data_IF_059544655251
#
_entry.id   IF_059544655251
#
_cell.length_a   1.000
_cell.length_b   1.000
_cell.length_c   1.000
_cell.angle_alpha   90.00
_cell.angle_beta   90.00
_cell.angle_gamma   90.00
#
_symmetry.space_group_name_H-M   'P 1'
#
loop_
_entity.id
_entity.type
_entity.pdbx_description
1 polymer ?
#
# COMPACT_ATOMS: atom_id res chain seq x y z
N UNK A 1 -61.01 -66.61 -11.63
CA UNK A 1 -62.52 -65.58 -10.62
C UNK A 1 -61.72 -64.99 -9.51
N UNK A 2 -61.87 -63.84 -9.31
CA UNK A 2 -61.92 -62.99 -8.86
C UNK A 2 -60.77 -61.87 -8.60
N UNK A 3 -61.28 -60.41 -9.14
CA UNK A 3 -60.67 -59.44 -9.20
C UNK A 3 -60.09 -58.93 -7.77
N UNK A 4 -59.35 -58.35 -7.12
CA UNK A 4 -58.90 -57.69 -5.95
C UNK A 4 -58.86 -56.40 -6.53
N UNK A 5 -59.68 -55.34 -6.36
CA UNK A 5 -59.26 -53.87 -6.48
C UNK A 5 -58.52 -53.54 -5.10
N UNK A 6 -57.01 -52.54 -6.04
CA UNK A 6 -56.11 -52.02 -4.80
C UNK A 6 -56.36 -50.74 -4.82
N UNK A 7 -56.77 -49.47 -4.40
CA UNK A 7 -56.71 -48.53 -3.96
C UNK A 7 -56.01 -47.75 -4.24
N UNK A 8 -54.88 -47.13 -5.01
CA UNK A 8 -53.87 -45.89 -4.74
C UNK A 8 -54.30 -45.24 -3.93
N UNK A 9 -53.66 -44.65 -2.68
CA UNK A 9 -54.22 -43.38 -2.26
C UNK A 9 -52.76 -42.44 -2.37
N UNK A 10 -52.54 -41.32 -3.03
CA UNK A 10 -51.37 -40.61 -3.62
C UNK A 10 -51.80 -39.50 -2.49
N UNK A 11 -50.94 -39.57 -1.43
CA UNK A 11 -50.81 -38.29 -0.75
C UNK A 11 -49.51 -37.39 -1.20
N UNK A 12 -50.05 -36.32 -1.64
CA UNK A 12 -49.56 -34.95 -1.65
C UNK A 12 -48.80 -34.62 -0.50
N UNK A 13 -47.28 -34.71 -0.22
CA UNK A 13 -46.65 -33.98 0.49
C UNK A 13 -45.57 -33.47 -0.37
N UNK A 14 -46.05 -32.33 -1.01
CA UNK A 14 -44.93 -31.33 -1.54
C UNK A 14 -45.40 -30.02 -1.11
N UNK A 15 -44.24 -29.15 -1.09
CA UNK A 15 -44.30 -27.71 -0.62
C UNK A 15 -44.14 -27.30 1.29
N UNK A 16 -42.90 -27.39 1.62
CA UNK A 16 -42.26 -26.95 2.79
C UNK A 16 -40.56 -26.70 2.72
N UNK A 17 -40.31 -27.16 1.77
CA UNK A 17 -38.56 -27.70 2.18
C UNK A 17 -37.98 -26.41 0.85
N UNK A 18 -38.68 -25.10 0.42
CA UNK A 18 -37.94 -24.27 -0.71
C UNK A 18 -37.79 -22.75 -0.09
N UNK A 19 -38.68 -22.49 0.92
CA UNK A 19 -38.00 -21.32 1.23
C UNK A 19 -37.06 -21.08 2.02
N UNK A 20 -36.37 -21.75 2.90
CA UNK A 20 -35.40 -21.94 3.82
C UNK A 20 -33.90 -22.20 3.45
N UNK A 21 -33.99 -22.26 2.14
CA UNK A 21 -32.47 -22.23 1.29
C UNK A 21 -32.16 -20.71 0.73
N UNK A 22 -32.62 -19.99 0.49
CA UNK A 22 -32.73 -18.37 -0.20
C UNK A 22 -32.01 -17.65 0.75
N UNK A 23 -32.44 -17.43 1.82
CA UNK A 23 -31.50 -16.86 3.08
C UNK A 23 -30.42 -16.81 3.61
N UNK A 24 -29.88 -18.18 3.41
CA UNK A 24 -28.69 -18.70 3.91
C UNK A 24 -27.52 -18.43 3.53
N UNK A 25 -27.77 -17.68 1.88
CA UNK A 25 -26.63 -17.38 1.05
C UNK A 25 -26.31 -15.85 0.98
N UNK A 26 -26.57 -14.89 1.49
CA UNK A 26 -26.94 -13.80 2.11
C UNK A 26 -25.90 -13.22 2.60
N UNK A 27 -25.00 -14.01 3.89
CA UNK A 27 -23.98 -13.67 4.75
C UNK A 27 -22.94 -14.65 4.86
N UNK A 28 -22.36 -14.71 3.94
CA UNK A 28 -20.63 -14.87 3.96
C UNK A 28 -20.24 -13.73 3.76
N UNK A 29 -19.94 -13.12 5.21
CA UNK A 29 -19.19 -12.12 5.19
C UNK A 29 -17.80 -11.95 4.55
N UNK A 30 -17.97 -11.23 3.43
CA UNK A 30 -16.91 -11.17 2.20
C UNK A 30 -15.34 -11.35 3.22
N UNK A 31 -14.57 -11.86 3.12
CA UNK A 31 -13.34 -11.75 3.66
C UNK A 31 -12.64 -10.14 3.89
N UNK A 32 -11.96 -9.94 4.44
CA UNK A 32 -11.03 -8.61 3.98
C UNK A 32 -10.52 -8.43 2.85
N UNK A 33 -9.78 -9.69 2.41
CA UNK A 33 -9.18 -9.68 1.13
C UNK A 33 -10.31 -9.42 0.16
N UNK A 34 -11.46 -10.02 -0.02
CA UNK A 34 -12.75 -9.76 -0.80
C UNK A 34 -13.20 -8.60 -0.82
N UNK A 35 -12.67 -7.66 -0.08
CA UNK A 35 -13.63 -6.40 0.13
C UNK A 35 -12.66 -5.36 -0.34
N UNK A 36 -11.40 -5.95 -0.26
CA UNK A 36 -10.13 -4.85 -1.19
C UNK A 36 -10.34 -5.67 -3.02
N UNK A 37 -10.51 -6.86 -2.88
CA UNK A 37 -10.57 -7.26 -4.60
C UNK A 37 -11.81 -6.23 -5.39
N UNK A 38 -13.29 -6.15 -4.23
CA UNK A 38 -13.96 -5.15 -4.72
C UNK A 38 -13.75 -3.87 -5.28
N UNK A 39 -12.96 -3.32 -4.21
CA UNK A 39 -12.51 -1.66 -4.99
C UNK A 39 -11.98 -1.79 -6.18
N UNK A 40 -11.31 -3.05 -6.35
CA UNK A 40 -10.51 -2.97 -7.98
C UNK A 40 -11.96 -2.91 -9.11
N UNK A 41 -13.01 -3.79 -8.69
CA UNK A 41 -14.14 -3.53 -9.76
C UNK A 41 -14.86 -2.29 -9.55
N UNK A 42 -14.28 -1.59 -10.50
CA UNK A 42 -14.98 0.21 -10.62
C UNK A 42 -16.01 -0.11 -11.77
N UNK A 43 -16.28 -1.06 -11.86
CA UNK A 43 -17.98 -1.55 -12.49
C UNK A 43 -18.93 -0.90 -11.59
N UNK A 44 -19.18 -1.07 -10.29
CA UNK A 44 -19.66 -0.40 -9.67
C UNK A 44 -18.93 0.35 -8.19
N UNK A 45 -20.85 0.59 -7.46
CA UNK A 45 -19.68 1.47 -6.11
C UNK A 45 -19.93 0.32 -5.49
N UNK A 46 -18.31 0.38 -4.43
CA UNK A 46 -18.49 -0.84 -3.16
C UNK A 46 -19.03 -0.01 -2.00
N UNK A 47 -19.90 -1.05 -1.26
CA UNK A 47 -20.87 -0.67 -0.49
C UNK A 47 -20.15 -0.29 1.12
N UNK A 48 -18.23 -0.94 0.86
CA UNK A 48 -18.04 -1.22 2.18
C UNK A 48 -16.54 -0.55 1.77
N UNK A 49 -16.28 0.71 2.53
CA UNK A 49 -14.94 1.27 2.74
C UNK A 49 -14.06 0.15 3.13
N UNK A 50 -13.12 -0.26 2.33
CA UNK A 50 -12.02 -0.83 3.42
C UNK A 50 -11.21 0.75 4.18
N UNK A 51 -10.01 0.37 4.59
CA UNK A 51 -8.95 1.17 5.72
C UNK A 51 -7.83 0.98 6.43
N UNK A 52 -7.05 1.22 6.15
CA UNK A 52 -5.50 1.19 6.83
C UNK A 52 -5.31 2.23 7.01
N UNK A 53 -3.86 1.92 8.41
CA UNK A 53 -2.85 2.72 8.62
C UNK A 53 -1.95 2.20 8.91
N UNK A 54 -0.70 3.13 8.64
CA UNK A 54 0.08 2.38 9.13
C UNK A 54 1.78 3.51 9.89
N UNK A 55 1.97 2.62 11.00
CA UNK A 55 3.18 3.52 11.37
C UNK A 55 4.36 2.68 11.98
N UNK A 56 5.59 2.73 12.33
CA UNK A 56 6.90 2.43 12.31
C UNK A 56 6.91 1.87 13.54
N UNK A 57 7.27 0.55 13.54
CA UNK A 57 7.15 -0.13 15.57
C UNK A 57 8.67 -0.26 15.67
N UNK A 58 8.77 -0.23 17.32
CA UNK A 58 9.85 0.27 18.00
C UNK A 58 10.40 -1.40 17.09
N UNK A 59 10.48 -2.23 17.35
CA UNK A 59 10.73 -3.90 17.29
C UNK A 59 10.83 -4.03 15.69
N UNK A 60 11.95 -4.05 14.74
CA UNK A 60 11.95 -3.58 13.66
C UNK A 60 11.94 -5.33 12.87
N UNK A 61 12.49 -5.91 13.73
CA UNK A 61 12.87 -7.51 12.70
C UNK A 61 12.90 -8.09 13.84
N UNK A 62 12.65 -9.69 13.16
CA UNK A 62 12.62 -11.29 14.12
C UNK A 62 10.97 -11.47 14.96
N UNK A 63 11.00 -12.19 15.43
CA UNK A 63 9.50 -12.46 16.41
C UNK A 63 8.87 -11.37 17.19
N UNK A 64 9.16 -10.27 17.50
CA UNK A 64 8.75 -9.32 17.87
C UNK A 64 8.50 -8.23 16.84
N UNK A 65 8.63 -8.09 16.12
CA UNK A 65 8.61 -7.07 14.90
C UNK A 65 7.22 -7.83 14.16
N UNK A 66 7.31 -9.18 13.92
CA UNK A 66 5.88 -10.34 13.62
C UNK A 66 4.59 -9.93 14.91
N UNK A 67 5.34 -9.94 16.17
CA UNK A 67 4.22 -9.83 17.04
C UNK A 67 3.61 -8.19 16.91
N UNK A 68 4.46 -6.92 16.70
CA UNK A 68 3.58 -5.65 16.50
C UNK A 68 2.80 -5.75 15.38
N UNK A 69 3.12 -5.94 14.66
CA UNK A 69 2.14 -5.60 13.26
C UNK A 69 0.70 -6.66 13.48
N UNK A 70 0.73 -8.07 14.24
CA UNK A 70 -0.38 -8.86 14.75
C UNK A 70 -0.86 -8.00 15.65
N UNK A 71 -0.63 -7.44 16.64
CA UNK A 71 -1.31 -6.94 17.31
C UNK A 71 -2.00 -5.71 16.93
N UNK A 72 -1.06 -4.69 16.31
CA UNK A 72 -1.60 -3.57 15.11
C UNK A 72 -2.46 -4.05 14.29
N UNK A 73 -2.78 -4.81 13.71
CA UNK A 73 -3.41 -5.53 12.68
C UNK A 73 -4.76 -5.44 13.12
N UNK A 74 -4.88 -6.32 14.52
CA UNK A 74 -6.19 -6.89 15.21
C UNK A 74 -6.32 -5.59 16.17
N UNK A 75 -5.84 -4.88 16.40
CA UNK A 75 -6.17 -3.97 17.53
C UNK A 75 -6.98 -2.86 16.47
N UNK A 76 -6.62 -2.39 15.38
CA UNK A 76 -7.23 -1.68 14.13
C UNK A 76 -7.90 -2.09 13.64
N UNK A 77 -8.08 -3.45 13.83
CA UNK A 77 -9.28 -3.61 12.37
C UNK A 77 -9.29 -3.34 10.52
N UNK A 78 -8.10 -3.05 10.08
CA UNK A 78 -7.46 -2.85 9.40
C UNK A 78 -7.41 -4.04 8.29
N UNK A 79 -7.61 -3.59 7.18
CA UNK A 79 -7.92 -4.58 5.39
C UNK A 79 -6.88 -4.99 4.92
N UNK A 80 -5.81 -4.51 5.34
CA UNK A 80 -4.20 -5.16 4.73
C UNK A 80 -3.53 -5.30 5.85
N UNK A 81 -2.51 -5.82 5.51
CA UNK A 81 -1.22 -6.02 6.55
C UNK A 81 0.13 -5.53 5.69
N UNK A 82 0.61 -3.67 5.73
CA UNK A 82 1.42 -3.56 5.43
C UNK A 82 2.71 -3.74 6.31
N UNK A 83 3.84 -4.67 5.60
CA UNK A 83 4.56 -5.20 6.29
C UNK A 83 6.16 -3.76 5.94
N UNK A 84 6.88 -3.30 7.36
CA UNK A 84 7.31 -2.26 7.01
C UNK A 84 8.75 -3.06 6.49
N UNK A 85 9.32 -2.05 5.46
CA UNK A 85 10.88 -2.44 5.46
C UNK A 85 11.64 -1.78 6.40
N UNK A 86 12.67 -2.46 7.07
CA UNK A 86 13.27 -2.00 8.18
C UNK A 86 14.97 -2.32 8.27
N UNK A 87 15.58 -2.87 6.95
CA UNK A 87 16.53 -3.29 6.89
C UNK A 87 17.15 -2.13 5.94
N UNK A 88 17.94 -1.67 6.33
CA UNK A 88 19.19 -0.22 5.74
C UNK A 88 19.68 -0.91 4.97
N UNK A 89 20.21 -0.53 3.63
CA UNK A 89 21.31 -0.88 2.71
C UNK A 89 22.56 -0.65 3.19
N UNK A 90 23.65 -1.47 3.04
CA UNK A 90 25.25 -1.20 3.74
C UNK A 90 25.46 0.22 3.42
N UNK A 91 26.15 1.41 4.08
CA UNK A 91 27.03 2.50 3.90
C UNK A 91 28.42 2.09 3.31
N UNK A 92 28.17 2.97 1.88
CA UNK A 92 29.31 3.19 0.60
C UNK A 92 29.96 3.81 0.75
N UNK A 93 31.30 4.05 0.82
CA UNK A 93 32.45 5.33 0.94
C UNK A 93 32.52 5.96 -0.19
N UNK A 94 31.17 6.96 -0.38
CA UNK A 94 31.15 7.84 -1.66
C UNK A 94 31.60 9.03 -1.27
N UNK A 95 32.69 9.54 -1.73
CA UNK A 95 33.27 10.82 -1.36
C UNK A 95 33.32 11.64 -2.72
N UNK A 96 33.23 11.22 -4.14
CA UNK A 96 33.07 11.87 -5.32
C UNK A 96 31.56 11.17 -6.02
N UNK A 97 31.01 12.18 -7.05
CA UNK A 97 30.50 11.33 -8.07
C UNK A 97 30.88 10.27 -8.86
N UNK A 98 32.18 9.54 -8.67
CA UNK A 98 32.57 8.30 -9.37
C UNK A 98 31.98 7.47 -8.40
N UNK A 99 32.55 7.94 -7.13
CA UNK A 99 32.18 6.51 -6.03
C UNK A 99 30.84 5.73 -6.32
N UNK A 100 30.01 6.25 -6.95
CA UNK A 100 28.77 5.70 -7.28
C UNK A 100 28.97 4.39 -7.85
N UNK A 101 30.11 4.14 -8.26
CA UNK A 101 29.73 2.58 -9.23
C UNK A 101 30.37 1.45 -7.93
N UNK A 102 30.90 2.20 -6.97
CA UNK A 102 30.97 0.90 -5.99
C UNK A 102 29.68 0.68 -5.23
N UNK A 103 28.47 1.29 -5.84
CA UNK A 103 27.25 0.37 -5.02
C UNK A 103 26.67 -1.16 -5.18
N UNK A 104 26.61 -1.56 -5.05
CA UNK A 104 26.67 -3.40 -5.39
C UNK A 104 25.45 -3.45 -5.46
N UNK A 105 24.74 -4.89 -6.13
CA UNK A 105 23.68 -5.33 -6.61
C UNK A 105 23.40 -6.21 -5.01
N UNK A 106 22.62 -6.70 -4.04
CA UNK A 106 22.34 -7.13 -3.26
C UNK A 106 21.54 -8.34 -3.45
N UNK A 107 21.92 -9.35 -3.07
CA UNK A 107 21.11 -10.74 -3.39
C UNK A 107 20.46 -11.06 -2.20
N UNK A 108 19.30 -12.06 -2.84
CA UNK A 108 18.20 -12.64 -1.89
C UNK A 108 18.67 -12.84 -0.37
N UNK A 109 19.75 -13.01 -0.11
CA UNK A 109 20.61 -13.32 1.33
C UNK A 109 20.60 -12.18 2.16
N UNK A 110 20.60 -10.93 1.63
CA UNK A 110 20.65 -10.00 2.62
C UNK A 110 19.81 -9.38 2.94
N UNK A 111 18.25 -10.01 2.26
CA UNK A 111 16.83 -9.88 3.02
C UNK A 111 16.42 -10.49 3.49
N UNK A 112 17.52 -11.60 4.11
CA UNK A 112 16.21 -13.17 4.59
C UNK A 112 15.86 -12.36 6.01
N UNK A 113 16.46 -11.41 6.66
CA UNK A 113 16.01 -11.13 7.54
C UNK A 113 14.60 -10.69 7.98
N UNK A 114 14.57 -9.55 6.70
CA UNK A 114 13.11 -9.10 6.43
C UNK A 114 11.95 -10.24 5.77
N UNK A 115 12.45 -10.81 5.08
CA UNK A 115 11.98 -11.74 4.08
C UNK A 115 11.14 -13.05 5.42
N UNK A 116 11.96 -13.07 6.33
CA UNK A 116 11.07 -13.91 7.76
C UNK A 116 10.17 -13.34 7.99
N UNK A 117 10.26 -11.92 8.54
CA UNK A 117 8.87 -11.55 8.86
C UNK A 117 7.72 -11.24 8.28
N UNK A 118 7.79 -11.45 6.58
CA UNK A 118 6.75 -11.84 5.74
C UNK A 118 6.44 -12.86 5.63
N UNK A 119 7.32 -14.03 5.90
CA UNK A 119 7.00 -15.30 6.06
C UNK A 119 5.94 -15.45 7.31
N UNK A 120 6.35 -15.58 8.53
CA UNK A 120 5.75 -15.87 9.50
C UNK A 120 4.11 -15.03 9.18
N UNK A 121 3.86 -13.69 9.34
CA UNK A 121 2.94 -12.76 9.02
C UNK A 121 2.14 -13.38 8.23
N UNK A 122 2.60 -13.94 6.72
CA UNK A 122 1.90 -14.97 5.44
C UNK A 122 1.32 -15.71 6.24
N UNK A 123 1.78 -16.61 7.19
CA UNK A 123 1.26 -17.91 7.49
C UNK A 123 0.55 -17.56 8.62
N UNK A 124 0.46 -16.19 9.31
CA UNK A 124 -0.65 -16.37 10.29
C UNK A 124 -1.96 -15.53 10.00
N UNK A 125 -2.18 -14.63 8.58
CA UNK A 125 -2.93 -14.13 7.95
C UNK A 125 -3.17 -14.95 6.78
N UNK A 126 -2.81 -15.59 6.22
CA UNK A 126 -3.20 -16.39 5.20
C UNK A 126 -4.77 -16.55 4.49
N UNK A 127 -5.14 -15.83 3.83
CA UNK A 127 -6.43 -16.33 3.42
C UNK A 127 -7.47 -15.20 4.03
N UNK A 128 -7.03 -14.52 5.09
CA UNK A 128 -8.19 -13.70 5.69
C UNK A 128 -7.76 -12.12 5.42
N UNK A 129 -6.34 -11.41 5.12
CA UNK A 129 -5.89 -10.64 4.61
C UNK A 129 -4.37 -10.36 3.26
N UNK A 130 -4.44 -8.99 2.78
CA UNK A 130 -3.49 -8.76 1.81
C UNK A 130 -2.01 -8.79 2.67
N UNK A 131 -1.21 -9.51 2.49
CA UNK A 131 0.37 -9.17 2.69
C UNK A 131 1.17 -8.02 1.71
N UNK A 132 1.38 -6.99 2.44
CA UNK A 132 1.80 -6.47 1.23
C UNK A 132 3.10 -5.45 2.13
N UNK A 133 4.31 -5.74 1.49
CA UNK A 133 5.58 -5.73 2.18
C UNK A 133 5.87 -4.64 1.63
N UNK A 134 6.24 -3.54 2.48
CA UNK A 134 6.77 -1.86 1.97
C UNK A 134 7.97 -2.00 1.12
N UNK A 135 8.49 -1.71 -0.36
CA UNK A 135 9.30 -1.60 -1.38
C UNK A 135 9.63 -0.33 -1.33
N UNK A 136 11.16 0.45 -0.77
CA UNK A 136 11.59 1.54 -0.92
C UNK A 136 12.13 1.63 -2.57
N UNK A 137 11.99 3.00 -3.09
CA UNK A 137 12.33 3.05 -4.12
C UNK A 137 13.97 3.12 -4.71
N UNK A 138 14.50 2.86 -5.63
CA UNK A 138 16.01 3.10 -5.81
C UNK A 138 16.85 4.09 -5.05
N UNK A 139 16.15 5.19 -5.90
CA UNK A 139 16.08 6.70 -5.33
C UNK A 139 16.50 6.96 -3.52
N UNK A 140 15.37 6.05 -2.71
CA UNK A 140 15.53 6.30 -1.44
C UNK A 140 16.46 5.48 -0.94
N UNK A 141 17.05 4.08 -1.39
CA UNK A 141 17.98 3.57 -1.26
C UNK A 141 19.62 3.77 -1.68
N UNK A 142 19.49 4.88 -2.83
CA UNK A 142 20.73 5.23 -3.23
C UNK A 142 21.11 6.76 -1.79
N UNK A 143 19.98 7.57 -1.00
CA UNK A 143 20.06 8.09 0.26
C UNK A 143 20.90 7.57 1.31
N UNK A 144 20.52 6.01 1.52
CA UNK A 144 20.90 4.88 2.67
C UNK A 144 22.29 4.83 2.53
N UNK A 145 22.80 4.36 0.94
CA UNK A 145 23.83 4.38 1.05
C UNK A 145 24.84 5.26 1.73
N UNK A 146 24.51 6.21 1.45
CA UNK A 146 25.51 7.79 2.29
C UNK A 146 25.58 7.90 3.81
N UNK A 147 24.72 7.25 4.35
CA UNK A 147 24.52 7.36 5.65
C UNK A 147 24.11 8.77 6.19
N UNK A 148 23.81 8.77 7.39
CA UNK A 148 23.13 10.21 7.42
C UNK A 148 24.25 11.61 7.83
N UNK A 149 25.29 10.93 8.05
CA UNK A 149 26.42 12.25 7.88
C UNK A 149 26.36 13.10 6.57
N UNK A 150 26.40 12.26 5.19
CA UNK A 150 26.58 12.51 3.98
C UNK A 150 25.16 12.76 3.25
N UNK A 151 23.70 12.78 3.65
CA UNK A 151 22.63 12.88 3.33
C UNK A 151 22.91 14.63 2.78
N UNK A 152 23.08 15.48 3.29
CA UNK A 152 23.45 16.80 2.68
C UNK A 152 24.31 16.68 1.74
N UNK A 153 25.63 16.20 0.85
CA UNK A 153 25.99 16.01 -0.05
C UNK A 153 25.73 15.46 -1.41
N UNK A 154 23.92 14.73 -0.89
CA UNK A 154 23.46 13.46 -2.27
C UNK A 154 23.67 14.31 -3.54
N UNK A 155 22.96 15.42 -3.73
CA UNK A 155 22.50 16.68 -4.84
C UNK A 155 24.24 16.75 -5.72
N UNK A 156 24.66 17.49 -4.66
CA UNK A 156 25.58 17.41 -5.04
C UNK A 156 26.68 16.06 -5.56
N UNK A 157 26.72 15.24 -5.12
CA UNK A 157 27.53 13.98 -5.80
C UNK A 157 26.81 13.31 -6.76
N UNK A 158 25.66 13.77 -7.23
CA UNK A 158 24.57 13.28 -8.18
C UNK A 158 24.94 13.89 -9.69
N UNK A 159 24.81 15.25 -9.18
CA UNK A 159 25.20 15.99 -9.93
C UNK A 159 26.87 15.97 -10.78
N UNK A 160 27.52 16.08 -9.67
CA UNK A 160 29.06 15.17 -10.15
C UNK A 160 29.40 14.27 -11.26
N UNK A 161 28.46 13.40 -11.49
CA UNK A 161 28.67 12.27 -11.95
C UNK A 161 26.95 11.39 -12.17
N UNK A 162 26.47 12.56 -12.72
CA UNK A 162 24.99 11.19 -12.71
C UNK A 162 24.92 10.05 -13.76
N UNK A 163 25.93 9.96 -14.63
CA UNK A 163 26.12 8.69 -15.55
C UNK A 163 26.62 7.49 -14.45
N UNK A 164 27.84 7.73 -13.44
CA UNK A 164 27.83 6.59 -12.14
C UNK A 164 26.84 6.20 -11.32
N UNK A 165 25.74 7.90 -11.11
CA UNK A 165 24.68 7.65 -10.18
C UNK A 165 23.47 6.38 -11.01
N UNK A 166 23.22 6.66 -12.13
CA UNK A 166 22.03 5.77 -12.53
C UNK A 166 22.84 4.57 -12.97
N UNK A 167 24.21 3.97 -12.66
CA UNK A 167 24.48 2.86 -12.06
C UNK A 167 24.21 2.34 -11.16
N UNK A 168 24.55 3.32 -10.07
CA UNK A 168 24.17 3.07 -8.64
C UNK A 168 22.79 2.64 -8.98
N UNK A 169 21.67 3.40 -9.38
CA UNK A 169 20.23 3.62 -9.59
C UNK A 169 19.92 1.73 -9.94
N UNK A 170 20.44 1.80 -11.38
CA UNK A 170 20.06 0.11 -11.56
C UNK A 170 20.44 -1.04 -10.56
N UNK A 171 22.12 -0.47 -10.16
CA UNK A 171 22.35 -1.93 -9.54
C UNK A 171 21.24 -2.28 -7.77
N UNK A 172 20.80 -0.71 -7.33
CA UNK A 172 20.09 -1.03 -6.28
C UNK A 172 18.50 -1.40 -6.43
N UNK A 173 17.79 -1.07 -8.35
CA UNK A 173 16.97 -1.76 -8.60
C UNK A 173 16.89 -2.70 -8.76
N UNK A 174 17.82 -3.67 -9.27
CA UNK A 174 18.03 -4.99 -9.29
C UNK A 174 18.22 -5.84 -7.92
N UNK A 175 18.50 -5.34 -7.02
CA UNK A 175 18.59 -5.24 -5.35
C UNK A 175 17.23 -5.45 -5.34
N UNK A 176 16.17 -4.60 -5.33
CA UNK A 176 14.99 -4.90 -5.04
C UNK A 176 14.18 -5.49 -5.44
N UNK A 177 14.37 -5.92 -6.73
CA UNK A 177 13.86 -7.01 -7.55
C UNK A 177 14.63 -8.10 -6.68
N UNK A 178 15.49 -8.47 -6.37
CA UNK A 178 15.51 -10.21 -5.83
C UNK A 178 15.05 -9.97 -4.12
N UNK A 179 15.00 -8.72 -3.51
CA UNK A 179 13.99 -8.80 -2.55
C UNK A 179 11.86 -8.71 -2.77
N UNK A 180 11.70 -8.41 -4.00
CA UNK A 180 10.07 -8.23 -4.55
C UNK A 180 10.32 -9.95 -4.14
N UNK A 181 11.22 -10.44 -5.48
CA UNK A 181 10.85 -12.30 -5.72
C UNK A 181 10.77 -12.82 -4.96
N UNK A 182 12.30 -12.52 -3.61
CA UNK A 182 12.54 -13.81 -2.05
C UNK A 182 10.93 -13.31 -1.74
N UNK A 183 10.49 -12.42 -1.52
CA UNK A 183 9.31 -11.78 -0.48
C UNK A 183 8.35 -13.02 -1.45
N UNK A 184 7.97 -12.52 -2.17
CA UNK A 184 7.24 -13.44 -2.96
C UNK A 184 7.02 -14.82 -2.82
N UNK A 185 8.08 -15.35 -2.55
CA UNK A 185 8.39 -16.86 -2.72
C UNK A 185 8.30 -17.28 -0.94
N UNK A 186 8.29 -16.29 -0.13
CA UNK A 186 7.68 -16.68 0.86
C UNK A 186 6.08 -16.29 1.75
N UNK A 187 5.19 -15.84 0.95
CA UNK A 187 4.02 -15.29 0.87
C UNK A 187 3.26 -14.44 0.71
N UNK A 188 4.36 -12.99 0.26
CA UNK A 188 3.47 -11.63 -0.10
C UNK A 188 2.80 -11.80 -0.87
N UNK A 189 1.39 -11.41 -0.84
CA UNK A 189 0.36 -11.58 -2.07
C UNK A 189 0.31 -10.49 -2.88
N UNK A 190 1.36 -9.17 -2.59
CA UNK A 190 1.27 -8.33 -3.41
C UNK A 190 2.83 -7.17 -2.87
N UNK A 191 2.37 -5.48 -3.10
CA UNK A 191 3.86 -5.07 -2.67
C UNK A 191 3.07 -3.71 -2.32
N UNK A 192 3.93 -3.06 -1.38
CA UNK A 192 3.26 -1.21 -1.33
C UNK A 192 4.93 -0.61 -1.85
N UNK A 193 4.97 -0.11 -2.84
CA UNK A 193 5.59 -0.36 -3.54
C UNK A 193 5.68 1.32 -4.11
N UNK A 194 6.37 2.06 -2.40
CA UNK A 194 7.09 3.47 -2.65
C UNK A 194 8.18 3.98 -3.42
N UNK A 195 7.73 4.93 -4.58
CA UNK A 195 8.53 5.69 -5.05
C UNK A 195 9.01 7.36 -4.79
N UNK A 196 9.71 7.63 -5.15
CA UNK A 196 10.50 8.73 -4.77
C UNK A 196 10.86 9.76 -5.81
N UNK A 197 11.29 11.04 -5.82
CA UNK A 197 11.50 12.09 -6.71
C UNK A 197 10.60 12.29 -7.68
N UNK A 198 10.87 12.83 -8.81
CA UNK A 198 10.18 13.72 -9.95
C UNK A 198 9.39 14.90 -9.40
N UNK A 199 10.04 15.44 -8.03
CA UNK A 199 9.21 16.66 -7.41
C UNK A 199 10.22 17.82 -8.04
N UNK A 200 11.28 17.62 -8.68
CA UNK A 200 12.22 18.35 -9.26
C UNK A 200 13.31 19.44 -8.16
N UNK A 201 12.87 18.70 -7.08
CA UNK A 201 13.70 19.49 -5.93
C UNK A 201 14.92 18.63 -5.46
N UNK A 202 14.34 17.29 -5.19
CA UNK A 202 15.65 16.07 -4.92
C UNK A 202 17.04 16.29 -5.97
N UNK A 203 15.90 16.09 -7.06
CA UNK A 203 16.85 15.90 -8.11
C UNK A 203 16.29 17.01 -9.65
N UNK A 204 17.17 17.20 -10.09
CA UNK A 204 16.61 18.22 -11.60
C UNK A 204 15.89 16.91 -12.51
N UNK A 205 14.56 17.81 -13.26
CA UNK A 205 14.22 16.56 -14.04
C UNK A 205 14.48 15.76 -15.14
N UNK A 206 15.69 16.74 -15.59
CA UNK A 206 16.93 15.97 -16.01
C UNK A 206 17.25 14.70 -15.96
N UNK A 207 18.24 14.71 -14.64
CA UNK A 207 18.74 13.55 -13.98
C UNK A 207 17.32 12.38 -13.69
N UNK A 208 15.93 13.00 -13.07
CA UNK A 208 15.57 11.93 -12.76
C UNK A 208 15.11 11.04 -13.96
N UNK A 209 14.52 11.96 -15.01
CA UNK A 209 14.06 11.56 -16.51
C UNK A 209 14.84 10.21 -16.65
N UNK A 210 16.48 10.77 -16.83
CA UNK A 210 17.19 10.16 -17.56
C UNK A 210 18.14 8.88 -16.78
N UNK A 211 18.20 9.22 -15.29
CA UNK A 211 19.05 8.15 -15.04
C UNK A 211 17.62 7.44 -13.72
N UNK A 212 16.79 7.71 -13.34
CA UNK A 212 16.17 7.02 -12.31
C UNK A 212 14.52 6.47 -12.47
N UNK A 213 14.22 7.30 -12.77
CA UNK A 213 12.45 6.98 -13.64
C UNK A 213 12.45 5.55 -14.42
N UNK A 214 13.41 5.10 -15.12
CA UNK A 214 13.37 4.42 -16.10
C UNK A 214 13.46 2.95 -14.86
N UNK A 215 13.95 2.87 -13.41
CA UNK A 215 14.89 1.94 -13.09
C UNK A 215 13.91 2.15 -12.01
N UNK A 216 13.28 3.18 -11.26
CA UNK A 216 12.04 3.23 -10.19
C UNK A 216 11.00 2.61 -11.00
N UNK A 217 10.81 2.83 -11.85
CA UNK A 217 9.48 2.51 -12.93
C UNK A 217 9.46 0.74 -13.14
N UNK A 218 11.01 0.16 -13.17
CA UNK A 218 11.33 -1.10 -13.64
C UNK A 218 10.84 -1.95 -12.12
N UNK A 219 10.96 -1.41 -10.71
CA UNK A 219 10.37 -2.00 -9.30
C UNK A 219 9.09 -1.97 -9.65
N UNK A 220 8.41 -0.90 -10.44
CA UNK A 220 6.54 -1.36 -10.41
C UNK A 220 6.59 -2.15 -11.67
N UNK A 221 7.13 -2.28 -12.35
CA UNK A 221 6.65 -3.42 -13.17
C UNK A 221 7.19 -4.92 -12.58
N UNK A 222 8.03 -5.33 -11.94
CA UNK A 222 8.19 -6.31 -11.26
C UNK A 222 7.10 -6.42 -10.38
N UNK A 223 6.93 -5.61 -9.40
CA UNK A 223 6.27 -6.00 -8.19
C UNK A 223 4.06 -5.81 -9.26
N UNK A 224 4.19 -5.69 -10.44
CA UNK A 224 2.98 -5.84 -10.80
C UNK A 224 2.83 -7.37 -11.77
N UNK A 225 3.89 -7.72 -11.92
CA UNK A 225 4.25 -8.84 -13.04
C UNK A 225 4.08 -10.34 -11.57
N UNK A 226 4.61 -9.88 -10.32
CA UNK A 226 4.53 -10.78 -9.39
C UNK A 226 3.59 -10.96 -8.38
N UNK A 227 3.05 -10.03 -8.01
CA UNK A 227 1.83 -9.63 -7.18
C UNK A 227 0.94 -10.22 -7.76
N UNK A 228 -0.09 -10.66 -7.03
CA UNK A 228 -1.54 -10.43 -6.57
C UNK A 228 -2.41 -8.65 -7.00
N UNK A 229 -1.73 -7.87 -6.32
CA UNK A 229 -2.01 -6.57 -6.34
C UNK A 229 -1.14 -5.63 -5.42
N UNK A 230 -1.32 -4.61 -6.06
CA UNK A 230 -0.04 -3.49 -5.46
C UNK A 230 -0.99 -1.99 -5.31
N UNK A 231 0.48 -1.75 -4.09
CA UNK A 231 -0.14 -0.03 -4.42
C UNK A 231 1.26 1.22 -4.58
N UNK A 232 0.68 1.60 -5.49
CA UNK A 232 1.91 2.73 -6.06
C UNK A 232 1.86 3.67 -4.81
N UNK A 233 2.75 4.19 -3.83
CA UNK A 233 3.12 4.68 -3.05
C UNK A 233 3.96 6.11 -3.88
N UNK A 234 3.50 7.17 -4.06
CA UNK A 234 4.01 8.80 -5.03
C UNK A 234 4.45 9.42 -2.89
N UNK A 235 5.41 8.96 -2.94
CA UNK A 235 6.18 9.43 -1.52
C UNK A 235 6.43 11.32 -1.67
N UNK A 236 6.16 11.92 -1.15
CA UNK A 236 6.68 13.31 -1.36
C UNK A 236 7.33 13.78 0.28
N UNK A 237 8.20 12.54 0.98
CA UNK A 237 9.01 12.60 1.60
C UNK A 237 10.32 13.48 2.23
N UNK A 238 9.92 15.23 2.24
CA UNK A 238 10.82 15.75 2.90
C UNK A 238 10.87 16.83 1.58
N UNK A 239 10.19 16.28 0.46
CA UNK A 239 10.36 17.39 -0.58
C UNK A 239 8.99 17.49 -1.39
N UNK A 240 8.03 18.21 -0.89
CA UNK A 240 6.47 18.35 -1.24
C UNK A 240 6.54 18.28 -2.97
N UNK A 241 6.01 17.85 -4.04
CA UNK A 241 5.41 18.30 -5.49
C UNK A 241 4.88 19.90 -5.12
N UNK A 242 4.90 20.14 -6.54
CA UNK A 242 4.64 21.28 -6.42
C UNK A 242 3.56 21.67 -6.52
N UNK A 243 2.62 20.50 -7.44
CA UNK A 243 1.11 20.89 -7.58
C UNK A 243 0.35 19.01 -7.73
N UNK A 244 -0.59 18.79 -7.92
CA UNK A 244 -1.29 17.44 -8.42
C UNK A 244 -0.83 17.44 -9.57
N UNK A 245 -0.45 18.07 -10.98
CA UNK A 245 0.28 17.94 -12.17
C UNK A 245 1.41 16.52 -11.90
N UNK A 246 2.42 17.49 -11.20
CA UNK A 246 3.35 16.54 -11.26
C UNK A 246 3.67 15.08 -10.46
N UNK A 247 2.43 14.67 -9.99
CA UNK A 247 2.14 13.84 -9.60
C UNK A 247 1.66 12.56 -11.11
N UNK A 248 1.37 13.04 -11.38
CA UNK A 248 0.95 12.59 -13.23
C UNK A 248 1.82 11.71 -13.92
N UNK A 249 3.16 12.35 -13.48
CA UNK A 249 4.43 11.54 -14.14
C UNK A 249 4.22 10.36 -13.57
N UNK A 250 3.77 10.15 -13.17
CA UNK A 250 3.68 8.66 -12.64
C UNK A 250 3.09 7.50 -12.80
N UNK A 251 1.80 8.33 -14.05
CA UNK A 251 0.40 7.77 -14.02
C UNK A 251 0.66 6.01 -15.20
N UNK A 252 1.45 6.36 -15.52
CA UNK A 252 1.80 5.05 -16.84
C UNK A 252 2.75 4.39 -15.58
N UNK A 253 3.28 4.23 -14.15
CA UNK A 253 3.73 3.26 -13.40
C UNK A 253 2.67 2.27 -13.33
N UNK A 254 2.90 0.77 -13.29
CA UNK A 254 1.85 -0.75 -13.25
C UNK A 254 1.71 -0.34 -11.63
N UNK A 255 0.52 -0.27 -11.02
CA UNK A 255 0.06 -0.66 -10.08
C UNK A 255 -2.00 -0.95 -10.03
N UNK A 256 -2.39 -1.35 -8.73
CA UNK A 256 -3.76 -1.69 -8.65
C UNK A 256 -4.36 -0.58 -7.98
N UNK A 257 -3.81 0.15 -7.26
CA UNK A 257 -3.92 1.16 -5.74
C UNK A 257 -2.94 1.77 -6.49
N UNK A 258 -3.42 3.79 -6.03
CA UNK A 258 -2.66 4.94 -5.96
C UNK A 258 -2.74 5.61 -4.49
N UNK A 259 -1.27 5.54 -4.10
CA UNK A 259 -1.51 6.60 -2.47
C UNK A 259 -0.48 7.82 -3.07
N UNK A 260 -1.07 8.81 -2.74
CA UNK A 260 -0.51 9.86 -3.33
C UNK A 260 -1.03 10.80 -1.99
N UNK A 261 0.33 12.13 -2.12
CA UNK A 261 -0.21 13.49 -1.13
C UNK A 261 -1.41 13.92 -1.40
N UNK A 262 -1.34 14.86 -0.37
CA UNK A 262 -2.90 15.24 -0.48
C UNK A 262 -2.70 17.02 -0.20
N UNK A 263 -1.19 17.93 -0.01
CA UNK A 263 -0.83 18.88 -0.09
C UNK A 263 0.43 19.03 -0.96
N UNK A 264 0.84 20.21 -1.77
CA UNK A 264 1.23 20.72 -2.43
C UNK A 264 1.98 21.85 -1.69
N UNK A 265 3.64 22.02 -2.73
CA UNK A 265 3.91 23.29 -2.53
C UNK A 265 3.48 24.63 -2.72
N UNK A 266 2.66 24.93 -4.07
CA UNK A 266 1.54 26.05 -3.89
C UNK A 266 1.03 26.42 -3.57
N UNK A 267 0.74 25.60 -2.62
CA UNK A 267 -0.84 26.24 -1.35
C UNK A 267 -1.78 25.08 -2.15
N UNK A 268 -2.28 24.47 -2.87
CA UNK A 268 -3.44 23.93 -3.53
C UNK A 268 -3.03 22.28 -2.77
N UNK A 269 -4.58 21.80 -2.77
CA UNK A 269 -4.85 20.13 -2.40
C UNK A 269 -5.13 19.25 -3.44
N UNK A 270 -5.03 18.06 -3.44
CA UNK A 270 -5.35 17.11 -4.11
C UNK A 270 -6.74 17.25 -4.08
N UNK A 271 -7.38 16.91 -5.39
CA UNK A 271 -8.70 16.48 -5.52
C UNK A 271 -9.13 14.97 -5.85
N UNK A 272 -9.65 14.22 -4.74
CA UNK A 272 -9.46 12.93 -5.11
C UNK A 272 -9.88 12.60 -6.01
N UNK A 273 -11.44 13.29 -6.47
CA UNK A 273 -12.27 11.63 -7.75
C UNK A 273 -11.24 12.69 -9.49
N UNK A 274 -10.98 13.62 -8.90
CA UNK A 274 -9.96 14.36 -10.49
C UNK A 274 -8.70 13.10 -10.55
N UNK A 275 -8.27 12.47 -9.38
CA UNK A 275 -7.29 11.80 -9.08
C UNK A 275 -7.03 10.55 -9.68
N UNK A 276 -8.51 10.10 -9.16
CA UNK A 276 -8.70 8.71 -9.83
C UNK A 276 -9.11 8.29 -10.89
N UNK A 277 -9.54 9.64 -11.40
CA UNK A 277 -9.82 9.74 -12.89
C UNK A 277 -8.86 9.55 -13.76
N UNK A 278 -7.78 10.49 -13.38
CA UNK A 278 -6.57 10.74 -14.13
C UNK A 278 -5.82 9.65 -13.83
N UNK A 279 -5.68 8.76 -13.07
CA UNK A 279 -5.04 7.45 -12.57
C UNK A 279 -5.44 6.09 -13.12
N UNK A 280 -6.81 5.98 -13.51
CA UNK A 280 -7.44 5.36 -14.24
C UNK A 280 -7.93 4.21 -12.74
N UNK A 281 -7.14 4.65 -11.41
CA UNK A 281 -7.39 3.26 -10.59
C UNK A 281 -7.52 3.81 -9.07
N UNK A 282 -8.00 3.23 -8.60
CA UNK A 282 -8.67 3.27 -7.19
C UNK A 282 -7.26 4.16 -6.42
N UNK A 283 -7.97 4.84 -5.77
CA UNK A 283 -7.13 5.75 -4.60
C UNK A 283 -7.23 5.24 -3.76
N UNK A 284 -6.15 5.16 -2.49
CA UNK A 284 -6.06 4.90 -1.28
C UNK A 284 -5.36 6.10 -0.42
N UNK A 285 -6.03 6.57 0.56
CA UNK A 285 -5.42 7.55 1.65
C UNK A 285 -6.48 8.90 1.92
N UNK A 286 -6.69 9.81 1.92
CA UNK A 286 -7.58 10.52 2.08
C UNK A 286 -7.40 11.41 3.26
N UNK A 287 -6.48 10.93 4.05
CA UNK A 287 -5.91 12.07 5.73
C UNK A 287 -4.47 12.78 5.60
N UNK A 288 -4.25 13.12 5.83
CA UNK A 288 -3.25 13.98 6.15
C UNK A 288 -2.44 13.08 7.70
N UNK A 289 -0.73 12.50 6.80
CA UNK A 289 -0.57 11.60 8.15
C UNK A 289 -0.28 12.31 9.49
N UNK A 290 -0.16 13.90 9.08
CA UNK A 290 0.00 14.61 10.85
C UNK A 290 -1.24 15.54 11.10
N UNK A 291 -2.23 15.01 10.14
CA UNK A 291 -3.22 16.00 10.57
C UNK A 291 -4.07 15.20 11.64
N UNK A 292 -5.53 15.75 11.93
CA UNK A 292 -6.21 15.23 12.96
C UNK A 292 -6.50 14.00 13.21
N UNK A 293 -5.87 12.96 12.21
CA UNK A 293 -5.36 11.33 12.49
C UNK A 293 -4.66 11.50 13.26
N UNK A 294 -3.63 12.03 13.60
CA UNK A 294 -2.05 11.77 14.60
C UNK A 294 -2.71 12.93 15.28
N UNK A 295 -3.62 13.87 15.65
CA UNK A 295 -3.21 15.25 16.88
C UNK A 295 -4.73 15.41 17.19
N UNK A 296 -5.73 15.00 16.76
CA UNK A 296 -6.76 15.32 17.72
C UNK A 296 -7.89 14.14 17.45
N UNK A 297 -9.39 14.57 17.92
CA UNK A 297 -10.31 13.53 19.06
C UNK A 297 -10.94 12.71 18.35
N UNK A 298 -11.19 11.71 18.52
CA UNK A 298 -12.14 10.14 17.76
C UNK A 298 -12.93 11.46 17.00
N UNK A 299 -13.76 12.31 17.49
CA UNK A 299 -14.89 12.81 16.83
C UNK A 299 -14.10 13.72 15.23
N UNK A 300 -13.48 14.40 16.16
CA UNK A 300 -12.55 15.43 15.11
C UNK A 300 -12.28 14.67 13.54
N UNK A 301 -11.42 13.52 14.20
CA UNK A 301 -10.92 12.36 13.43
C UNK A 301 -11.92 11.73 12.29
N UNK A 302 -13.25 11.39 12.84
CA UNK A 302 -14.05 10.84 11.99
C UNK A 302 -15.27 12.19 11.34
N UNK A 303 -15.11 13.39 11.96
CA UNK A 303 -15.39 14.18 10.89
C UNK A 303 -15.03 14.48 9.77
N UNK A 304 -13.64 14.49 9.78
CA UNK A 304 -12.25 14.75 8.65
C UNK A 304 -12.87 13.20 8.02
N UNK A 305 -12.90 11.97 7.90
CA UNK A 305 -13.48 10.74 7.12
C UNK A 305 -15.17 11.21 6.51
N UNK A 306 -15.77 11.88 7.21
CA UNK A 306 -17.24 12.19 6.62
C UNK A 306 -16.78 12.82 5.27
N UNK A 307 -15.77 14.57 5.40
CA UNK A 307 -15.14 14.89 4.57
C UNK A 307 -14.97 14.53 3.12
N UNK A 308 -13.58 13.75 3.62
CA UNK A 308 -12.86 12.35 2.73
C UNK A 308 -13.95 11.40 1.95
N UNK A 309 -14.63 11.22 2.27
CA UNK A 309 -15.91 10.29 2.09
C UNK A 309 -17.04 10.62 0.72
N UNK A 310 -17.07 12.04 1.55
CA UNK A 310 -17.95 12.78 0.24
C UNK A 310 -17.57 13.03 -0.97
N UNK A 311 -16.18 13.56 -0.68
CA UNK A 311 -15.58 13.95 -1.58
C UNK A 311 -15.11 12.95 -2.55
N UNK A 312 -14.73 11.50 -1.85
CA UNK A 312 -13.78 10.48 -2.75
C UNK A 312 -14.64 9.96 -3.70
N UNK A 313 -14.45 8.98 -4.66
CA UNK A 313 -14.57 8.53 -5.37
C UNK A 313 -15.76 7.06 -4.58
N UNK A 314 -16.42 6.25 -5.45
CA UNK A 314 -16.99 5.35 -4.88
C UNK A 314 -16.17 4.05 -4.75
N UNK A 315 -15.02 4.29 -5.27
CA UNK A 315 -14.27 2.70 -5.10
C UNK A 315 -12.85 3.25 -4.52
N UNK A 316 -13.07 3.64 -3.39
CA UNK A 316 -12.04 4.36 -2.33
C UNK A 316 -11.55 3.35 -1.22
N UNK A 317 -10.50 3.41 -0.98
CA UNK A 317 -9.80 3.10 0.20
C UNK A 317 -9.58 4.14 1.29
N UNK A 318 -9.63 4.27 2.58
CA UNK A 318 -9.67 5.40 3.53
C UNK A 318 -7.96 4.81 4.51
N UNK A 319 -7.35 6.05 4.25
CA UNK A 319 -6.17 6.04 5.31
C UNK A 319 -5.01 7.40 5.43
N UNK A 320 -4.05 7.56 5.55
CA UNK A 320 -3.46 8.26 5.36
C UNK A 320 -2.20 8.68 4.15
N UNK A 321 -2.06 9.35 3.90
CA UNK A 321 -1.07 10.19 2.43
C UNK A 321 0.51 9.22 2.51
N UNK A 322 0.29 9.11 4.20
CA UNK A 322 1.88 8.42 4.70
C UNK A 322 1.81 7.86 5.59
N UNK A 323 2.76 7.28 6.08
CA UNK A 323 2.78 6.53 7.17
C UNK A 323 2.21 7.74 8.58
N UNK A 324 1.49 7.43 9.08
CA UNK A 324 1.28 8.48 10.22
C UNK A 324 2.36 8.15 12.05
N UNK A 325 2.59 8.88 13.05
CA UNK A 325 3.70 8.67 13.96
C UNK A 325 3.38 7.82 14.92
N UNK A 326 4.24 7.17 15.07
CA UNK A 326 4.43 5.91 15.89
C UNK A 326 3.52 6.05 17.14
N UNK A 327 3.19 7.51 17.38
CA UNK A 327 2.85 7.55 18.82
C UNK A 327 1.33 7.96 18.85
N UNK A 328 0.48 7.84 17.25
CA UNK A 328 -1.24 8.17 16.79
C UNK A 328 -1.23 6.52 17.96
N UNK A 329 -2.51 7.00 17.95
CA UNK A 329 -2.96 6.06 19.34
C UNK A 329 -4.17 5.16 18.26
N UNK A 330 -4.31 3.74 18.83
CA UNK A 330 -4.73 3.00 17.82
C UNK A 330 -5.94 2.43 18.53
N UNK A 331 -6.42 2.75 19.55
CA UNK A 331 -8.22 3.11 19.36
C UNK A 331 -8.58 4.17 19.00
N UNK A 332 -8.24 5.45 18.57
CA UNK A 332 -8.22 6.41 17.58
C UNK A 332 -8.66 5.65 16.11
N UNK A 333 -7.39 4.99 15.56
CA UNK A 333 -7.33 4.21 14.31
C UNK A 333 -8.44 3.26 14.36
N UNK A 334 -8.54 2.54 15.31
CA UNK A 334 -9.74 1.68 15.50
C UNK A 334 -11.03 1.98 14.94
N UNK A 335 -11.82 3.15 15.55
CA UNK A 335 -12.75 3.67 16.10
C UNK A 335 -12.70 4.75 14.00
N UNK A 336 -12.01 4.99 13.64
CA UNK A 336 -11.77 5.78 12.28
C UNK A 336 -12.06 4.64 11.34
N UNK A 337 -11.62 3.50 11.64
CA UNK A 337 -11.61 2.19 10.80
C UNK A 337 -13.27 2.10 10.57
N UNK A 338 -13.41 1.70 11.52
CA UNK A 338 -14.85 1.13 11.74
C UNK A 338 -16.13 1.67 11.52
N UNK A 339 -15.47 3.32 11.64
CA UNK A 339 -16.64 4.36 11.36
C UNK A 339 -16.92 3.87 9.71
N UNK A 340 -15.49 4.16 9.22
CA UNK A 340 -15.59 3.96 7.15
C UNK A 340 -16.36 2.69 6.89
N UNK A 341 -16.04 1.46 7.34
CA UNK A 341 -16.74 0.71 7.26
C UNK A 341 -18.03 0.32 7.06
N UNK A 342 -18.59 1.47 7.97
CA UNK A 342 -20.14 1.52 8.13
C UNK A 342 -20.97 2.51 7.34
N UNK A 343 -19.81 3.60 6.59
CA UNK A 343 -19.98 4.70 6.19
C UNK A 343 -21.10 4.53 5.49
N UNK A 344 -21.00 3.89 4.61
CA UNK A 344 -22.26 3.77 3.33
C UNK A 344 -23.24 3.36 3.53
N UNK A 345 -23.71 2.95 4.58
CA UNK A 345 -24.60 2.00 4.89
C UNK A 345 -25.70 3.01 6.59
N UNK A 346 -24.96 3.67 6.24
CA UNK A 346 -25.46 5.16 7.24
C UNK A 346 -25.74 6.69 6.77
N UNK A 347 -25.14 6.48 5.29
CA UNK A 347 -25.30 7.52 4.54
C UNK A 347 -25.64 7.66 3.43
N UNK A 348 -26.75 7.11 2.61
CA UNK A 348 -27.43 6.68 2.00
C UNK A 348 -28.25 7.48 1.31
#
# INVERSE_FOLDING_TARGET
MKKIFVSIIAIALLSVAGVETISAQSQVANSKRERILQVLDQSRPNEYVPAAFFLHFENKLGRKAVQDHKDFYRATNMDFVKVFYEIAVPKVDIQSGKDWEKVPVYGEDFFEPQVAVIEDLAREFKGEAFILPTVYSPLALAGQTLGFENRKNFKKLVEENPAAFGKAIKNLSLSIENYLRAARKRGADGFYVSSQGGDGNSLSPEIWNKYVRQWDKHVSEVAAEIGEINILHICDYGTPFKNAEALYAFADYPASIINVPLKFSDGSTLNLKEAQQRFGRPIFGGLERLGVIATGTIEEAKAAVDEVLKNAAPNFILGADCTVPGTTDWDKLRAVIDYAHTWRQTHK
#
